data_IF_017813979635
#
_entry.id   IF_017813979635
#
_cell.length_a   1.000
_cell.length_b   1.000
_cell.length_c   1.000
_cell.angle_alpha   90.00
_cell.angle_beta   90.00
_cell.angle_gamma   90.00
#
_symmetry.space_group_name_H-M   'P 1'
#
loop_
_entity.id
_entity.type
_entity.pdbx_description
1 polymer ?
#
# COMPACT_ATOMS: atom_id res chain seq x y z
N UNK A 1 4.30 16.67 -15.82
CA UNK A 1 3.62 15.89 -14.20
C UNK A 1 3.77 14.70 -14.45
N UNK A 2 4.90 13.77 -14.05
CA UNK A 2 4.76 12.69 -14.40
C UNK A 2 3.85 11.66 -13.49
N UNK A 3 2.80 10.64 -14.34
CA UNK A 3 1.98 9.89 -13.08
C UNK A 3 2.37 9.02 -12.80
N UNK A 4 1.87 8.99 -11.32
CA UNK A 4 2.16 7.30 -10.87
C UNK A 4 1.25 6.63 -11.16
N UNK A 5 1.89 5.60 -11.75
CA UNK A 5 1.40 4.08 -11.95
C UNK A 5 1.72 3.05 -11.08
N UNK A 6 3.03 3.03 -11.00
CA UNK A 6 3.22 2.15 -9.20
C UNK A 6 3.83 2.82 -8.45
N UNK A 7 3.64 1.85 -6.73
CA UNK A 7 3.70 2.89 -5.48
C UNK A 7 4.59 1.86 -4.80
N UNK A 8 5.62 1.69 -3.98
CA UNK A 8 6.08 0.52 -3.08
C UNK A 8 5.34 1.15 -1.50
N UNK A 9 4.86 0.40 -0.73
CA UNK A 9 4.52 0.60 0.78
C UNK A 9 5.62 0.02 1.75
N UNK A 10 6.30 0.47 2.84
CA UNK A 10 7.35 -0.53 3.53
C UNK A 10 6.61 -0.05 4.58
N UNK A 11 6.05 -1.24 5.71
CA UNK A 11 5.12 -1.27 6.37
C UNK A 11 3.65 -1.14 5.93
N UNK A 12 3.05 -2.57 6.69
CA UNK A 12 1.49 -3.00 6.36
C UNK A 12 0.42 -2.64 7.28
N UNK A 13 1.36 -2.07 8.84
CA UNK A 13 0.43 -1.18 9.84
C UNK A 13 -1.04 -0.69 9.45
N UNK A 14 -1.86 -0.01 10.20
CA UNK A 14 -3.29 0.41 9.91
C UNK A 14 -2.51 1.30 9.19
N UNK A 15 -1.88 2.36 9.18
CA UNK A 15 -1.42 3.39 8.50
C UNK A 15 -1.03 2.65 6.93
N UNK A 16 -0.09 2.44 6.77
CA UNK A 16 0.70 1.53 5.87
C UNK A 16 -0.95 0.83 4.80
N UNK A 17 -1.20 0.02 5.71
CA UNK A 17 -2.72 -0.31 4.74
C UNK A 17 -3.75 0.10 4.31
N UNK A 18 -3.76 1.71 4.74
CA UNK A 18 -4.76 2.54 4.41
C UNK A 18 -4.03 3.25 3.42
N UNK A 19 -2.94 3.38 3.23
CA UNK A 19 -1.82 4.19 2.18
C UNK A 19 -2.07 3.07 1.04
N UNK A 20 -2.02 1.71 1.41
CA UNK A 20 -2.69 0.92 -0.05
C UNK A 20 -3.53 1.19 -0.73
N UNK A 21 -4.52 1.20 0.68
CA UNK A 21 -6.33 1.18 -0.06
C UNK A 21 -6.08 2.20 -0.65
N UNK A 22 -5.72 3.30 -0.32
CA UNK A 22 -5.96 4.70 -1.19
C UNK A 22 -5.30 4.30 -2.97
N UNK A 23 -4.19 3.90 -2.58
CA UNK A 23 -3.55 4.27 -4.00
C UNK A 23 -4.21 2.67 -5.35
N UNK A 24 -4.45 1.67 -4.42
CA UNK A 24 -4.60 0.42 -4.98
C UNK A 24 -6.09 0.80 -5.47
N UNK A 25 -7.35 1.36 -4.70
CA UNK A 25 -8.36 1.57 -5.15
C UNK A 25 -8.80 2.63 -6.35
N UNK A 26 -7.61 3.25 -6.32
CA UNK A 26 -7.60 4.46 -7.53
C UNK A 26 -6.54 4.18 -8.45
N UNK A 27 -6.27 2.69 -8.80
CA UNK A 27 -5.87 2.19 -9.95
C UNK A 27 -4.09 1.99 -10.04
N UNK A 28 -3.97 2.70 -8.96
CA UNK A 28 -2.32 2.44 -9.00
C UNK A 28 -1.75 1.29 -8.54
N UNK A 29 -0.91 0.33 -9.19
CA UNK A 29 -0.11 -0.89 -8.54
C UNK A 29 0.56 -0.76 -7.59
N UNK A 30 0.40 -1.40 -6.26
CA UNK A 30 1.33 -1.47 -4.91
C UNK A 30 1.65 -2.77 -4.78
N UNK A 31 3.25 -2.58 -4.43
CA UNK A 31 3.97 -3.24 -4.17
C UNK A 31 4.47 -3.31 -2.33
N UNK A 32 3.71 -4.14 -1.05
CA UNK A 32 4.13 -4.05 -0.15
C UNK A 32 5.13 -4.90 0.49
N UNK A 33 6.33 -4.17 1.61
CA UNK A 33 6.80 -4.91 2.24
C UNK A 33 6.69 -4.84 3.69
N UNK A 34 6.67 -5.58 4.66
CA UNK A 34 6.38 -5.71 5.65
C UNK A 34 7.12 -6.87 6.38
N UNK A 35 7.84 -6.98 7.77
CA UNK A 35 8.21 -8.13 8.28
C UNK A 35 7.35 -9.02 9.05
N UNK A 36 6.16 -8.81 8.87
CA UNK A 36 5.30 -9.12 9.82
C UNK A 36 4.69 -10.43 9.26
N UNK A 37 4.95 -11.95 9.28
CA UNK A 37 3.92 -12.75 8.71
C UNK A 37 2.57 -12.47 8.34
N UNK A 38 2.27 -11.45 9.52
CA UNK A 38 0.40 -11.61 9.45
C UNK A 38 -0.04 -10.35 8.59
N UNK A 39 0.86 -9.66 7.40
CA UNK A 39 0.69 -8.33 7.40
C UNK A 39 -0.08 -8.59 6.14
N UNK A 40 -0.43 -9.83 5.19
CA UNK A 40 -1.16 -10.16 4.43
C UNK A 40 -2.76 -10.04 4.91
N UNK A 41 -2.37 -10.55 5.98
CA UNK A 41 -3.56 -10.78 6.57
C UNK A 41 -4.49 -9.48 7.27
N UNK A 42 -3.64 -8.39 7.68
CA UNK A 42 -4.13 -7.34 8.94
C UNK A 42 -4.34 -6.03 7.22
N UNK A 43 -3.41 -6.47 5.96
CA UNK A 43 -3.90 -5.31 4.87
C UNK A 43 -5.20 -6.02 4.37
N UNK A 44 -4.88 -6.98 4.42
CA UNK A 44 -6.72 -7.71 3.66
C UNK A 44 -7.77 -7.28 4.55
N UNK A 45 -8.02 -7.01 5.46
CA UNK A 45 -8.69 -6.54 6.67
C UNK A 45 -9.18 -5.46 6.08
N UNK A 46 -8.08 -4.61 5.93
CA UNK A 46 -8.32 -3.32 5.92
C UNK A 46 -8.71 -2.76 4.37
N UNK A 47 -8.03 -3.72 3.53
CA UNK A 47 -8.81 -3.90 1.97
C UNK A 47 -10.09 -3.78 1.49
N UNK A 48 -10.61 -5.15 2.65
CA UNK A 48 -11.87 -5.17 2.93
C UNK A 48 -13.19 -4.00 2.77
N UNK A 49 -12.38 -3.48 5.05
CA UNK A 49 -13.18 -2.10 4.79
C UNK A 49 -12.88 -1.43 3.86
N UNK A 50 -12.54 -0.78 3.57
CA UNK A 50 -12.04 0.33 2.10
C UNK A 50 -12.73 -0.14 0.92
N UNK A 51 -13.25 -1.27 0.53
CA UNK A 51 -13.53 -1.38 -0.97
C UNK A 51 -15.02 -1.63 -0.80
N UNK A 52 -15.46 -1.73 0.79
CA UNK A 52 -17.39 -1.65 1.21
C UNK A 52 -17.34 0.33 1.31
N UNK A 53 -16.31 0.72 2.09
CA UNK A 53 -16.66 2.21 2.18
C UNK A 53 -16.78 2.90 1.09
N UNK A 54 -16.18 2.91 -0.07
CA UNK A 54 -15.43 3.54 -1.30
C UNK A 54 -16.79 2.84 -2.09
N UNK A 55 -17.50 1.92 -2.17
CA UNK A 55 -18.69 1.61 -3.01
C UNK A 55 -19.90 2.96 -2.54
N UNK A 56 -20.14 3.08 -1.04
CA UNK A 56 -20.74 4.19 -0.25
C UNK A 56 -20.44 5.46 -0.79
N UNK A 57 -19.45 5.55 -0.97
CA UNK A 57 -18.75 7.01 -1.13
C UNK A 57 -18.84 7.85 -2.75
N UNK A 58 -18.54 6.76 -3.56
CA UNK A 58 -18.53 7.04 -4.77
C UNK A 58 -19.74 6.11 -5.33
N UNK A 59 -20.59 7.15 -6.05
CA UNK A 59 -21.88 6.07 -5.97
C UNK A 59 -21.44 5.62 -7.60
N UNK A 60 -21.01 6.30 -8.60
CA UNK A 60 -20.32 6.64 -10.12
C UNK A 60 -19.12 5.40 -10.18
N UNK A 61 -18.79 4.94 -9.41
CA UNK A 61 -18.30 3.72 -9.25
C UNK A 61 -16.78 4.24 -9.06
N UNK A 62 -15.25 3.13 -9.10
CA UNK A 62 -13.92 3.40 -8.55
C UNK A 62 -13.52 3.06 -10.40
N UNK A 63 -12.14 3.48 -10.55
CA UNK A 63 -11.23 3.18 -11.54
C UNK A 63 -10.83 1.57 -11.52
N UNK A 64 -10.60 0.80 -12.44
CA UNK A 64 -10.13 -0.33 -12.59
C UNK A 64 -8.83 -0.47 -11.26
N UNK A 65 -8.93 -1.50 -10.12
CA UNK A 65 -8.56 -1.57 -9.01
C UNK A 65 -7.19 -2.07 -9.37
N UNK A 66 -5.60 -1.45 -8.71
CA UNK A 66 -4.22 -2.08 -9.30
C UNK A 66 -4.11 -3.38 -8.63
N UNK A 67 -3.25 -4.08 -9.03
CA UNK A 67 -2.43 -5.11 -8.56
C UNK A 67 -1.96 -4.91 -7.53
N UNK A 68 -1.82 -5.68 -6.39
CA UNK A 68 -1.68 -5.50 -5.21
C UNK A 68 -0.35 -6.84 -5.28
N UNK A 69 0.91 -6.19 -4.74
CA UNK A 69 2.12 -7.65 -4.54
C UNK A 69 2.25 -7.50 -2.70
N UNK A 70 2.87 -8.81 -2.54
CA UNK A 70 3.64 -8.52 -1.39
C UNK A 70 5.19 -8.93 -1.50
N UNK A 71 5.89 -8.45 -1.69
CA UNK A 71 7.78 -8.54 -1.55
C UNK A 71 7.98 -8.86 -0.50
N UNK A 72 9.05 -9.70 -1.02
CA UNK A 72 10.02 -10.36 0.02
C UNK A 72 11.06 -9.60 0.65
N UNK A 73 11.19 -8.44 0.06
CA UNK A 73 12.24 -7.77 0.44
C UNK A 73 12.13 -6.32 0.57
N UNK A 74 12.19 -4.73 0.69
CA UNK A 74 12.40 -3.85 0.67
C UNK A 74 12.89 -3.48 -0.78
N UNK A 75 13.97 -4.10 -1.45
CA UNK A 75 14.69 -3.92 -2.74
C UNK A 75 13.55 -4.36 -3.94
N UNK A 76 12.51 -5.44 -3.52
CA UNK A 76 11.69 -5.86 -4.80
C UNK A 76 10.20 -4.74 -4.32
N UNK A 77 10.08 -4.24 -3.46
CA UNK A 77 9.36 -3.66 -3.19
C UNK A 77 9.15 -2.05 -3.40
N UNK A 78 10.27 -1.62 -3.87
CA UNK A 78 10.78 -0.80 -4.47
C UNK A 78 10.90 -0.61 -5.69
N UNK A 79 11.21 -1.49 -6.67
CA UNK A 79 11.74 -1.59 -8.05
C UNK A 79 10.95 -1.38 -8.58
N UNK A 80 11.38 -0.29 -9.46
CA UNK A 80 10.46 0.24 -10.70
C UNK A 80 9.52 1.13 -9.87
N UNK A 81 9.19 2.05 -8.39
CA UNK A 81 8.24 2.66 -7.69
C UNK A 81 8.41 3.85 -8.34
N UNK A 82 7.30 4.72 -8.39
CA UNK A 82 7.37 5.87 -9.24
C UNK A 82 7.01 6.75 -8.02
N UNK A 83 6.87 6.31 -6.80
CA UNK A 83 6.19 6.98 -5.42
C UNK A 83 6.37 5.57 -3.73
N UNK A 84 7.30 6.06 -3.25
CA UNK A 84 7.60 5.06 -2.05
C UNK A 84 6.90 5.60 -0.69
N UNK A 85 6.31 5.19 0.28
CA UNK A 85 5.12 5.25 1.31
C UNK A 85 5.80 4.64 2.02
N UNK A 86 6.63 5.38 3.24
CA UNK A 86 7.04 4.76 4.52
C UNK A 86 6.13 4.68 5.56
N UNK A 87 5.78 3.45 6.82
CA UNK A 87 4.78 3.76 7.50
C UNK A 87 5.72 2.44 8.83
N UNK A 88 6.53 2.44 8.31
CA UNK A 88 7.29 1.76 10.12
C UNK A 88 7.22 2.26 11.02
N UNK A 89 7.10 1.73 12.58
CA UNK A 89 7.26 2.60 13.35
C UNK A 89 8.04 4.04 13.76
N UNK A 90 7.43 4.60 14.21
CA UNK A 90 7.88 5.75 14.63
C UNK A 90 9.12 6.03 15.49
N UNK A 91 10.90 5.29 14.95
CA UNK A 91 11.86 5.44 15.74
C UNK A 91 12.68 5.63 14.55
N UNK A 92 13.36 7.23 14.76
CA UNK A 92 14.59 7.43 14.16
C UNK A 92 15.40 6.50 13.38
N UNK A 93 16.31 5.81 13.98
CA UNK A 93 17.26 4.80 13.70
C UNK A 93 16.36 3.45 12.60
N UNK A 94 15.38 3.60 13.08
CA UNK A 94 14.60 2.52 12.22
C UNK A 94 14.55 3.20 10.99
N UNK A 95 13.71 4.30 11.17
CA UNK A 95 13.87 4.87 9.46
C UNK A 95 15.00 5.20 9.01
N UNK A 96 15.96 5.70 9.90
CA UNK A 96 17.23 5.46 8.88
C UNK A 96 17.78 4.30 8.57
N UNK A 97 17.62 3.31 8.82
CA UNK A 97 18.01 1.37 8.27
C UNK A 97 17.19 1.25 7.35
N UNK A 98 15.65 1.49 7.00
CA UNK A 98 15.10 1.41 6.18
C UNK A 98 15.15 2.04 5.06
#
# INVERSE_FOLDING_TARGET
>A
MSIITKAAAIGGGVIGAGWVARLLLNGIDVSIFDPDPEASRKVGEVMKGARRAYKQMLPDGLPKEGKLTFAKTIADAVADADFIQESVPERLELKHRV
#
